data_IF_316993563439
#
_entry.id   IF_316993563439
#
_cell.length_a   1.000
_cell.length_b   1.000
_cell.length_c   1.000
_cell.angle_alpha   90.00
_cell.angle_beta   90.00
_cell.angle_gamma   90.00
#
_symmetry.space_group_name_H-M   'P 1'
#
loop_
_entity.id
_entity.type
_entity.pdbx_description
1 polymer ?
#
# COMPACT_ATOMS: atom_id res chain seq x y z
N UNK A 1 -34.15 1.59 -40.26
CA UNK A 1 -33.46 1.08 -39.21
C UNK A 1 -32.26 2.31 -38.56
N UNK A 2 -32.82 2.78 -37.46
CA UNK A 2 -33.52 2.58 -36.27
C UNK A 2 -33.50 4.02 -35.49
N UNK A 3 -34.59 4.52 -34.99
CA UNK A 3 -34.79 5.92 -34.59
C UNK A 3 -34.52 5.73 -32.85
N UNK A 4 -33.13 6.64 -32.85
CA UNK A 4 -33.02 6.70 -31.17
C UNK A 4 -33.61 8.10 -30.99
N UNK A 5 -34.46 8.16 -29.92
CA UNK A 5 -35.29 9.95 -29.78
C UNK A 5 -34.80 9.56 -27.89
N UNK A 6 -34.76 10.46 -27.05
CA UNK A 6 -35.03 11.04 -25.51
C UNK A 6 -34.02 9.97 -24.62
N UNK A 7 -33.67 11.05 -23.49
CA UNK A 7 -34.07 12.01 -23.18
C UNK A 7 -33.04 13.21 -22.10
N UNK A 8 -33.61 14.19 -21.79
CA UNK A 8 -33.47 14.86 -20.55
C UNK A 8 -32.30 15.77 -20.47
N UNK A 9 -32.09 17.44 -21.58
CA UNK A 9 -32.82 18.32 -20.20
C UNK A 9 -32.52 18.42 -18.89
N UNK A 10 -31.87 18.72 -18.33
CA UNK A 10 -31.97 19.66 -17.25
C UNK A 10 -31.72 19.20 -15.76
N UNK A 11 -30.58 19.21 -14.66
CA UNK A 11 -30.21 18.84 -14.01
C UNK A 11 -28.99 19.71 -13.12
N UNK A 12 -28.62 20.60 -12.44
CA UNK A 12 -27.45 21.09 -11.55
C UNK A 12 -27.05 22.20 -12.21
N UNK A 13 -27.73 23.64 -12.03
CA UNK A 13 -26.91 25.03 -11.43
C UNK A 13 -26.09 24.46 -10.24
N UNK A 14 -24.99 24.01 -10.46
CA UNK A 14 -23.88 23.94 -9.27
C UNK A 14 -23.14 25.30 -9.37
N UNK A 15 -23.36 26.10 -8.87
CA UNK A 15 -22.07 27.37 -8.74
C UNK A 15 -20.66 26.94 -8.14
N UNK A 16 -20.22 26.96 -9.64
CA UNK A 16 -18.69 26.89 -9.18
C UNK A 16 -18.33 28.07 -9.23
N UNK A 17 -17.84 28.10 -7.73
CA UNK A 17 -16.85 28.90 -7.11
C UNK A 17 -15.40 28.24 -7.80
N UNK A 18 -15.40 29.43 -9.29
CA UNK A 18 -13.82 29.13 -9.74
C UNK A 18 -13.03 29.48 -9.03
N UNK A 19 -12.60 28.47 -8.00
CA UNK A 19 -10.99 28.28 -7.84
C UNK A 19 -9.90 27.88 -8.86
N UNK A 20 -9.85 28.57 -9.83
CA UNK A 20 -8.51 28.00 -10.42
C UNK A 20 -7.46 27.22 -9.40
N UNK A 21 -7.56 25.65 -9.24
CA UNK A 21 -6.87 25.38 -8.59
C UNK A 21 -6.57 23.85 -10.21
N UNK A 22 -5.06 24.24 -10.29
CA UNK A 22 -4.10 23.19 -10.92
C UNK A 22 -4.58 21.79 -10.58
N UNK A 23 -5.59 21.36 -11.47
CA UNK A 23 -5.40 19.70 -11.10
C UNK A 23 -3.78 19.14 -11.68
N UNK A 24 -3.09 18.59 -10.29
CA UNK A 24 -1.58 18.24 -11.11
C UNK A 24 -2.19 16.61 -11.01
N UNK A 25 -2.26 15.78 -12.17
CA UNK A 25 -2.48 14.74 -12.04
C UNK A 25 -1.03 14.19 -11.56
N UNK A 26 -1.10 13.35 -10.23
CA UNK A 26 0.32 12.71 -9.91
C UNK A 26 0.51 12.71 -8.55
N UNK A 27 -0.50 13.85 -7.92
CA UNK A 27 -0.02 14.08 -6.30
C UNK A 27 -1.05 12.86 -5.43
N UNK A 28 -2.82 12.90 -5.72
CA UNK A 28 -3.83 12.72 -4.77
C UNK A 28 -3.39 10.70 -5.31
N UNK A 29 -3.31 10.87 -6.47
CA UNK A 29 -2.99 8.96 -7.03
C UNK A 29 -1.47 8.51 -6.44
N UNK A 30 -0.70 9.38 -6.16
CA UNK A 30 0.60 8.77 -5.41
C UNK A 30 0.96 8.46 -4.04
N UNK A 31 -0.37 9.61 -3.34
CA UNK A 31 -0.46 9.22 -1.78
C UNK A 31 -1.88 8.42 -1.57
N UNK A 32 -2.59 8.15 -2.63
CA UNK A 32 -3.58 6.88 -2.20
C UNK A 32 -2.41 5.64 -2.88
N UNK A 33 -1.48 5.52 -3.92
CA UNK A 33 -1.08 4.41 -3.68
C UNK A 33 -0.05 3.96 -2.75
N UNK A 34 0.79 5.11 -1.92
CA UNK A 34 1.45 4.97 -0.88
C UNK A 34 0.65 4.64 0.40
N UNK A 35 -0.98 5.34 0.84
CA UNK A 35 -1.36 5.17 1.98
C UNK A 35 -1.38 3.41 1.32
N UNK A 36 -1.80 3.03 0.73
CA UNK A 36 -2.45 1.67 -0.03
C UNK A 36 -0.87 0.81 0.44
N UNK A 37 0.01 1.14 0.07
CA UNK A 37 1.24 0.38 0.18
C UNK A 37 1.41 0.39 1.66
N UNK A 38 1.46 1.38 2.55
CA UNK A 38 1.84 1.37 4.16
C UNK A 38 1.14 0.45 4.67
N UNK A 39 -0.54 0.57 4.41
CA UNK A 39 -1.57 -0.30 5.13
C UNK A 39 -1.26 -1.69 4.67
N UNK A 40 -0.76 -1.80 3.39
CA UNK A 40 -0.23 -3.33 3.38
C UNK A 40 0.48 -3.59 3.88
N UNK A 41 1.64 -2.43 4.13
CA UNK A 41 3.50 -3.43 4.75
C UNK A 41 3.28 -3.53 6.50
N UNK A 42 2.10 -2.61 6.56
CA UNK A 42 1.89 -2.49 8.25
C UNK A 42 1.27 -4.08 8.99
N UNK A 43 0.02 -4.07 8.25
CA UNK A 43 -0.63 -5.24 7.72
C UNK A 43 0.08 -7.06 8.02
N UNK A 44 1.04 -6.60 6.74
CA UNK A 44 1.64 -7.76 7.11
C UNK A 44 2.39 -7.69 8.39
N UNK A 45 3.36 -6.31 8.70
CA UNK A 45 4.55 -6.82 9.64
C UNK A 45 3.78 -6.95 11.25
N UNK A 46 2.48 -6.14 11.50
CA UNK A 46 1.92 -6.46 12.83
C UNK A 46 2.10 -8.01 13.72
N UNK A 47 1.04 -8.75 13.03
CA UNK A 47 1.43 -10.32 13.05
C UNK A 47 2.71 -10.64 12.83
N UNK A 48 3.64 -10.52 12.27
CA UNK A 48 5.40 -10.50 12.72
C UNK A 48 5.80 -10.28 14.04
N UNK A 49 5.36 -9.02 14.04
CA UNK A 49 5.64 -8.26 15.56
C UNK A 49 5.66 -8.77 16.56
N UNK A 50 4.33 -9.98 16.46
CA UNK A 50 3.33 -10.21 17.77
C UNK A 50 4.41 -11.74 18.31
N UNK A 51 4.94 -12.13 17.17
CA UNK A 51 6.11 -13.18 17.26
C UNK A 51 6.75 -12.78 17.85
N UNK A 52 7.38 -14.17 18.37
CA UNK A 52 9.01 -13.91 19.59
C UNK A 52 10.26 -13.37 18.11
N UNK A 53 10.87 -12.62 18.15
CA UNK A 53 11.64 -12.10 17.39
C UNK A 53 12.91 -13.42 17.04
N UNK A 54 12.52 -14.08 16.52
CA UNK A 54 13.12 -15.97 16.11
C UNK A 54 13.47 -15.64 14.54
N UNK A 55 14.53 -15.23 14.14
CA UNK A 55 15.05 -15.51 12.97
C UNK A 55 14.36 -16.69 12.04
N UNK A 56 14.39 -17.57 12.55
CA UNK A 56 13.36 -18.33 11.74
C UNK A 56 12.33 -18.40 11.20
N UNK A 57 11.20 -18.09 12.54
CA UNK A 57 9.83 -17.15 12.56
C UNK A 57 9.45 -16.37 11.92
N UNK A 58 10.43 -14.94 11.63
CA UNK A 58 10.32 -13.79 10.83
C UNK A 58 10.32 -14.27 9.34
N UNK A 59 11.40 -15.47 8.84
CA UNK A 59 11.56 -15.52 6.92
C UNK A 59 10.39 -16.53 7.16
N UNK A 60 9.57 -17.67 7.80
CA UNK A 60 8.05 -18.38 7.41
C UNK A 60 7.00 -17.43 7.44
N UNK A 61 6.95 -16.19 8.15
CA UNK A 61 6.07 -14.90 8.40
C UNK A 61 5.86 -14.30 6.76
N UNK A 62 7.36 -14.00 6.41
CA UNK A 62 7.75 -13.29 5.05
C UNK A 62 7.16 -14.38 4.00
N UNK A 63 7.51 -15.38 4.34
CA UNK A 63 7.26 -16.15 3.07
C UNK A 63 5.13 -16.61 3.03
N UNK A 64 4.78 -16.71 4.32
CA UNK A 64 3.20 -16.85 4.55
C UNK A 64 2.60 -15.33 4.00
N UNK A 65 2.86 -14.19 3.75
CA UNK A 65 2.64 -13.03 3.64
C UNK A 65 2.92 -13.60 1.88
N UNK A 66 3.66 -13.71 1.18
CA UNK A 66 4.16 -13.94 -0.09
C UNK A 66 2.90 -14.67 -0.49
N UNK A 67 2.39 -15.78 -0.07
CA UNK A 67 1.31 -16.39 -0.56
C UNK A 67 0.43 -16.26 -0.41
N UNK A 68 -0.32 -14.73 0.74
CA UNK A 68 -1.65 -14.59 1.24
C UNK A 68 -1.91 -13.06 0.08
N UNK A 69 -1.19 -12.51 -0.30
CA UNK A 69 -1.22 -11.19 -1.03
C UNK A 69 -1.65 -11.26 -2.33
N UNK A 70 -2.39 -10.45 -3.35
CA UNK A 70 -3.04 -10.59 -4.15
C UNK A 70 -1.92 -10.25 -5.25
N UNK A 71 -0.40 -10.50 -5.19
CA UNK A 71 0.57 -9.73 -5.90
C UNK A 71 1.03 -10.97 -6.80
N UNK A 72 1.98 -10.53 -7.68
CA UNK A 72 2.63 -11.72 -8.49
C UNK A 72 3.71 -12.30 -7.33
N UNK A 73 3.98 -13.44 -7.28
CA UNK A 73 4.40 -14.11 -5.71
C UNK A 73 5.88 -13.81 -6.09
N UNK A 74 6.53 -14.39 -7.40
CA UNK A 74 7.99 -14.02 -7.76
C UNK A 74 8.61 -12.57 -7.55
N UNK A 75 7.29 -11.66 -7.78
CA UNK A 75 8.04 -10.35 -7.63
C UNK A 75 7.80 -9.94 -5.65
N UNK A 76 7.05 -11.23 -5.08
CA UNK A 76 6.77 -11.04 -3.61
C UNK A 76 8.50 -11.69 -3.34
N UNK A 77 9.13 -13.07 -3.34
CA UNK A 77 9.72 -13.55 -3.17
C UNK A 77 11.24 -12.95 -3.65
N UNK A 78 11.05 -12.02 -4.31
CA UNK A 78 12.09 -11.23 -4.65
C UNK A 78 12.32 -10.05 -3.99
N UNK A 79 11.06 -9.77 -3.53
CA UNK A 79 11.15 -8.65 -2.82
C UNK A 79 12.10 -8.94 -0.87
N UNK A 80 11.35 -10.28 -0.06
CA UNK A 80 11.45 -11.10 0.72
C UNK A 80 13.10 -11.54 0.77
N UNK A 81 14.02 -11.76 -0.67
CA UNK A 81 15.39 -12.20 -0.63
C UNK A 81 16.06 -10.82 -0.86
N UNK A 82 15.61 -9.59 -1.09
CA UNK A 82 16.50 -8.67 -1.20
C UNK A 82 16.61 -8.12 0.18
N UNK A 83 15.12 -7.79 0.87
CA UNK A 83 15.19 -7.14 2.23
C UNK A 83 14.49 -7.89 3.10
N UNK A 84 14.38 -9.14 3.29
CA UNK A 84 14.49 -10.17 4.38
C UNK A 84 15.41 -9.62 5.63
N UNK A 85 16.51 -9.85 5.57
CA UNK A 85 17.89 -9.32 6.33
C UNK A 85 17.70 -8.11 7.12
N UNK A 86 17.59 -7.00 6.47
CA UNK A 86 17.01 -5.49 6.50
C UNK A 86 15.86 -5.84 7.61
N UNK A 87 14.62 -6.57 6.82
CA UNK A 87 13.42 -6.76 7.91
C UNK A 87 13.51 -7.42 9.12
N UNK A 88 14.32 -8.34 9.13
CA UNK A 88 14.51 -8.98 10.08
C UNK A 88 15.50 -8.15 11.23
N UNK A 89 16.66 -7.72 10.97
CA UNK A 89 17.00 -7.12 11.64
C UNK A 89 16.53 -5.62 12.60
N UNK A 90 15.34 -5.04 11.61
CA UNK A 90 14.83 -4.19 11.83
C UNK A 90 14.06 -4.16 13.25
N UNK A 91 12.97 -5.48 13.32
CA UNK A 91 12.15 -6.54 13.91
C UNK A 91 13.01 -6.90 15.11
N UNK A 92 13.88 -7.33 15.30
CA UNK A 92 14.49 -7.85 16.24
C UNK A 92 15.17 -6.56 17.01
N UNK A 93 15.55 -5.24 16.61
CA UNK A 93 16.02 -4.07 17.31
C UNK A 93 14.46 -3.08 17.93
N UNK A 94 13.59 -4.38 18.29
CA UNK A 94 11.58 -3.91 18.61
C UNK A 94 11.36 -2.78 17.72
N UNK A 95 11.70 -2.19 16.46
CA UNK A 95 11.10 -1.33 15.67
C UNK A 95 9.23 -1.70 15.71
N UNK A 96 8.67 -0.80 15.46
CA UNK A 96 7.12 -0.96 15.26
C UNK A 96 7.11 -1.25 14.01
N UNK A 97 5.93 -1.63 13.47
CA UNK A 97 5.37 -1.96 11.87
C UNK A 97 5.66 -0.59 11.16
N UNK A 98 5.21 0.48 11.72
CA UNK A 98 5.67 1.96 10.79
C UNK A 98 6.52 2.23 10.24
N UNK A 99 7.82 2.37 11.55
CA UNK A 99 9.13 2.39 11.49
C UNK A 99 9.40 1.80 10.44
N UNK A 100 9.21 0.24 10.20
CA UNK A 100 9.72 -0.44 9.63
C UNK A 100 9.36 -0.58 7.77
N UNK A 101 7.96 0.05 7.91
CA UNK A 101 7.00 0.56 6.99
C UNK A 101 7.91 1.63 5.32
N UNK A 102 8.36 3.11 6.90
CA UNK A 102 8.81 4.12 6.67
C UNK A 102 10.04 3.53 6.19
N UNK A 103 11.01 3.07 6.74
CA UNK A 103 12.48 2.29 6.27
C UNK A 103 12.91 2.12 5.01
N UNK A 104 11.27 1.13 4.60
CA UNK A 104 11.27 0.54 3.27
C UNK A 104 10.71 1.45 2.20
N UNK A 105 10.28 2.94 2.90
CA UNK A 105 9.54 3.90 2.06
C UNK A 105 8.04 3.34 1.57
N UNK A 106 7.71 2.83 2.21
CA UNK A 106 6.13 2.60 2.15
C UNK A 106 5.33 3.56 2.72
N UNK A 107 5.83 4.19 3.67
CA UNK A 107 5.01 5.32 5.22
C UNK A 107 6.02 6.20 5.00
N UNK A 108 5.23 7.52 5.48
CA UNK A 108 6.47 8.30 5.84
C UNK A 108 6.40 8.04 7.07
N UNK A 109 7.80 8.99 7.46
CA UNK A 109 8.60 8.67 8.60
C UNK A 109 8.29 9.53 9.69
#
# INVERSE_FOLDING_TARGET
>A
MVKLIIPSLMGGLTLALAANIPVVPGSADNLLRRDLGCNICTQVLEPILALEPEPNAIVGALDNACRSLPVDRQKCENFVSVYGSLIINLVQQDLGANAICAAVGLCEA
#
